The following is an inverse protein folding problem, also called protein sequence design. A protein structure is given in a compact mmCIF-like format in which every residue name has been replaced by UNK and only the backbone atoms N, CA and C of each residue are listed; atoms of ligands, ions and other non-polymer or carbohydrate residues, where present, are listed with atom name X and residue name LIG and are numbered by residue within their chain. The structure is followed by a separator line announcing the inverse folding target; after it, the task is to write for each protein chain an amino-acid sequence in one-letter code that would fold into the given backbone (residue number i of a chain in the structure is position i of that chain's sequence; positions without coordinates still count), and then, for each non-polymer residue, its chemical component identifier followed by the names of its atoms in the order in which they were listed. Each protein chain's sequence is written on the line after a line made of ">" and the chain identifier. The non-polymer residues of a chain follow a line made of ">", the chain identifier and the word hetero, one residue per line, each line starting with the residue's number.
data_IF_854495114381
#
_entry.id   IF_854495114381
#
_cell.length_a   1.000
_cell.length_b   1.000
_cell.length_c   1.000
_cell.angle_alpha   90.00
_cell.angle_beta   90.00
_cell.angle_gamma   90.00
#
_symmetry.space_group_name_H-M   'P 1'
#
loop_
_entity.id
_entity.type
_entity.pdbx_description
1 polymer ?
#
# COMPACT_ATOMS: atom_id res chain seq x y z
N UNK A 1 -7.45 13.04 14.54
CA UNK A 1 -5.91 12.25 14.85
C UNK A 1 -4.69 12.49 14.52
N UNK A 2 -3.46 12.65 14.79
CA UNK A 2 -2.27 12.99 14.30
C UNK A 2 -1.77 11.56 13.72
N UNK A 3 -1.52 11.85 12.45
CA UNK A 3 -1.03 10.37 11.30
C UNK A 3 0.54 11.04 11.43
N UNK A 4 1.09 9.68 11.69
CA UNK A 4 2.00 9.56 11.82
C UNK A 4 2.82 8.55 10.83
N UNK A 5 3.44 9.19 9.94
CA UNK A 5 3.95 8.16 8.18
C UNK A 5 5.58 7.58 8.20
N UNK A 6 5.61 6.39 7.74
CA UNK A 6 6.99 6.06 7.30
C UNK A 6 6.92 6.08 6.10
N UNK A 7 8.15 6.54 5.17
CA UNK A 7 8.15 5.79 4.18
C UNK A 7 9.37 5.27 3.70
N UNK A 8 10.15 4.28 2.73
CA UNK A 8 11.23 3.80 2.48
C UNK A 8 12.58 4.61 1.89
N UNK A 9 11.85 5.64 1.21
CA UNK A 9 13.17 6.75 0.38
C UNK A 9 13.94 6.89 1.54
N UNK A 10 14.38 6.47 2.37
CA UNK A 10 15.88 7.28 3.16
C UNK A 10 17.15 6.15 2.43
N UNK A 11 18.05 7.12 2.63
CA UNK A 11 19.77 6.79 1.39
C UNK A 11 19.87 5.41 1.87
N UNK A 12 19.82 4.22 2.02
CA UNK A 12 20.16 3.20 2.74
C UNK A 12 20.28 1.89 1.84
N UNK A 13 21.75 1.32 2.67
CA UNK A 13 22.04 0.09 1.40
C UNK A 13 21.32 -1.19 1.92
N UNK A 14 21.17 -1.94 0.42
CA UNK A 14 19.32 -2.76 -0.07
C UNK A 14 19.26 -3.51 1.66
N UNK A 15 20.05 -4.08 2.58
CA UNK A 15 20.30 -4.77 3.17
C UNK A 15 19.46 -4.21 4.78
N UNK A 16 20.03 -2.81 5.09
CA UNK A 16 19.42 -2.03 6.03
C UNK A 16 17.87 -1.36 5.95
N UNK A 17 17.82 -0.95 4.09
CA UNK A 17 16.64 -0.74 3.56
C UNK A 17 15.21 -1.82 4.13
N UNK A 18 15.47 -3.15 4.19
CA UNK A 18 14.83 -4.32 4.52
C UNK A 18 14.56 -4.44 5.99
N UNK A 19 15.61 -4.28 6.15
CA UNK A 19 15.62 -4.63 8.10
C UNK A 19 14.21 -3.31 8.66
N UNK A 20 14.68 -1.89 8.27
CA UNK A 20 13.49 -1.12 8.27
C UNK A 20 12.31 -1.13 8.27
N UNK A 21 12.18 -1.49 7.00
CA UNK A 21 10.43 -1.92 6.20
C UNK A 21 9.97 -3.04 7.40
N UNK A 22 10.79 -4.45 7.78
CA UNK A 22 10.07 -5.28 8.30
C UNK A 22 9.58 -4.77 10.04
N UNK A 23 10.28 -3.28 10.47
CA UNK A 23 10.12 -3.52 11.59
C UNK A 23 8.93 -2.65 11.55
N UNK A 24 8.97 -1.21 10.11
CA UNK A 24 7.46 -0.48 10.02
C UNK A 24 6.48 -1.28 9.81
N UNK A 25 6.51 -2.21 8.86
CA UNK A 25 5.65 -2.98 8.99
C UNK A 25 4.59 -3.89 10.47
N UNK A 26 5.75 -4.44 11.51
CA UNK A 26 5.52 -4.46 12.96
C UNK A 26 4.93 -3.38 13.53
N UNK A 27 4.39 -2.06 13.16
CA UNK A 27 4.18 -0.89 14.21
C UNK A 27 3.06 -0.42 13.34
N UNK A 28 3.20 -0.52 11.99
CA UNK A 28 2.01 -0.10 10.79
C UNK A 28 0.27 -0.32 11.31
N UNK A 29 -0.51 0.48 11.40
CA UNK A 29 -2.30 0.14 11.30
C UNK A 29 -2.76 -0.02 10.02
N UNK A 30 -1.70 0.70 9.15
CA UNK A 30 -2.12 0.72 7.77
C UNK A 30 -1.31 0.60 6.53
N UNK A 31 -0.75 -0.62 6.13
CA UNK A 31 0.24 -0.30 4.73
C UNK A 31 -0.42 0.21 3.42
N UNK A 32 0.20 1.36 2.80
CA UNK A 32 0.14 1.95 1.48
C UNK A 32 1.08 1.11 0.33
N UNK A 33 0.44 0.56 -0.68
CA UNK A 33 1.13 0.66 -1.77
C UNK A 33 0.94 1.25 -2.55
N UNK A 34 1.80 2.00 -3.10
CA UNK A 34 1.47 3.21 -4.36
C UNK A 34 2.22 2.99 -5.99
N UNK A 35 1.01 2.40 -6.12
CA UNK A 35 1.29 1.21 -7.60
C UNK A 35 1.38 2.32 -9.19
N UNK A 36 2.45 2.01 -9.34
CA UNK A 36 3.28 2.60 -10.51
C UNK A 36 3.97 1.83 -11.43
N UNK A 37 4.24 1.27 -12.63
CA UNK A 37 5.42 0.92 -13.71
C UNK A 37 6.65 1.19 -13.13
N UNK A 38 6.89 1.91 -12.28
CA UNK A 38 8.05 2.48 -11.24
C UNK A 38 8.73 1.56 -10.28
N UNK A 39 6.93 1.58 -9.78
CA UNK A 39 6.81 0.40 -8.13
C UNK A 39 6.95 -0.98 -8.45
N UNK A 40 6.39 -1.41 -9.82
CA UNK A 40 6.11 -2.53 -10.52
C UNK A 40 7.32 -3.00 -10.97
N UNK A 41 8.17 -2.46 -11.79
CA UNK A 41 10.08 -2.86 -12.37
C UNK A 41 10.87 -2.84 -10.98
N UNK A 42 10.35 -2.16 -9.52
CA UNK A 42 11.62 -2.33 -8.49
C UNK A 42 11.47 -3.81 -8.15
N UNK A 43 13.00 -4.20 -7.50
CA UNK A 43 12.97 -5.19 -7.04
C UNK A 43 11.97 -5.40 -5.64
N UNK A 44 11.55 -3.97 -5.14
CA UNK A 44 10.67 -4.17 -3.71
C UNK A 44 9.96 -5.14 -3.84
N UNK A 45 8.68 -5.16 -5.05
CA UNK A 45 7.40 -6.18 -5.07
C UNK A 45 7.93 -7.69 -4.76
N UNK A 46 8.82 -7.84 -5.36
CA UNK A 46 9.27 -9.59 -6.01
C UNK A 46 10.87 -10.04 -5.23
N UNK A 47 10.97 -9.37 -3.72
CA UNK A 47 11.87 -9.71 -3.14
C UNK A 47 11.27 -10.55 -2.40
N UNK A 48 11.33 -11.84 -2.42
CA UNK A 48 10.69 -13.07 -1.59
C UNK A 48 10.71 -12.30 0.03
N UNK A 49 11.64 -11.42 0.53
CA UNK A 49 11.26 -11.01 1.53
C UNK A 49 10.38 -10.32 1.92
N UNK A 50 10.31 -8.77 1.29
CA UNK A 50 8.78 -8.10 0.93
C UNK A 50 7.44 -9.30 1.08
N UNK A 51 7.36 -10.03 0.57
CA UNK A 51 6.32 -10.82 0.01
C UNK A 51 5.60 -11.53 1.86
N UNK A 52 7.30 -12.28 2.39
CA UNK A 52 7.34 -12.30 3.61
C UNK A 52 6.58 -11.44 4.31
N UNK A 53 7.20 -10.26 4.37
CA UNK A 53 6.58 -9.18 5.31
C UNK A 53 5.08 -8.75 5.13
N UNK A 54 4.90 -8.94 3.85
CA UNK A 54 3.61 -8.27 3.40
C UNK A 54 2.51 -9.35 4.32
N UNK A 55 2.72 -10.90 3.92
CA UNK A 55 2.13 -12.15 4.26
C UNK A 55 1.82 -11.88 6.08
N UNK A 56 3.25 -11.94 6.63
CA UNK A 56 3.04 -11.50 7.74
C UNK A 56 2.34 -10.63 8.59
N UNK A 57 1.92 -9.27 7.78
CA UNK A 57 1.30 -8.01 8.34
C UNK A 57 -0.20 -8.51 7.91
N UNK A 58 -0.36 -9.47 7.06
CA UNK A 58 -1.69 -9.38 6.13
C UNK A 58 -2.38 -10.85 7.86
N UNK A 59 -1.67 -11.78 8.37
CA UNK A 59 -1.90 -12.72 9.15
C UNK A 59 -2.21 -12.39 10.40
N UNK A 60 -1.29 -11.04 10.79
CA UNK A 60 -1.32 -10.90 12.27
C UNK A 60 -1.74 -9.56 12.27
N UNK A 61 -2.67 -8.58 11.22
CA UNK A 61 -2.67 -7.16 11.71
C UNK A 61 -3.62 -6.20 10.87
N UNK A 62 -3.60 -6.48 9.14
CA UNK A 62 -4.82 -5.52 8.34
C UNK A 62 -4.43 -6.46 7.15
N UNK A 63 -4.61 -5.78 5.80
CA UNK A 63 -4.66 -5.93 4.71
C UNK A 63 -3.94 -4.88 4.09
N UNK A 64 -2.88 -5.16 3.08
CA UNK A 64 -2.39 -4.22 1.99
C UNK A 64 -3.06 -3.25 1.44
N UNK A 65 -2.96 -1.92 0.93
CA UNK A 65 -3.50 -0.94 0.05
C UNK A 65 -2.99 -0.59 -1.14
N UNK A 66 -3.61 -1.02 -2.00
CA UNK A 66 -2.96 -0.65 -3.20
C UNK A 66 -3.56 0.51 -3.82
N UNK A 67 -2.62 1.53 -3.96
CA UNK A 67 -3.07 2.78 -4.70
C UNK A 67 -2.89 2.86 -6.07
N UNK A 68 -3.40 2.93 -6.74
CA UNK A 68 -3.25 3.17 -8.19
C UNK A 68 -2.84 4.53 -8.61
N UNK A 69 -1.56 5.01 -8.76
CA UNK A 69 -1.07 5.92 -8.83
C UNK A 69 -0.85 6.54 -10.40
N UNK A 70 -0.43 5.46 -10.88
CA UNK A 70 -0.61 5.49 -12.54
C UNK A 70 -0.96 4.36 -13.07
N UNK A 71 -1.03 4.11 -14.69
CA UNK A 71 -1.64 3.52 -15.22
C UNK A 71 -1.22 2.48 -15.17
N UNK A 72 -1.07 1.38 -14.34
CA UNK A 72 -0.31 -0.11 -14.68
C UNK A 72 -1.75 -1.53 -14.56
N UNK A 73 -1.50 -2.18 -15.65
CA UNK A 73 -2.60 -3.24 -15.68
C UNK A 73 -2.01 -4.46 -15.55
N UNK A 74 -0.72 -4.82 -15.00
CA UNK A 74 -0.04 -6.22 -14.63
C UNK A 74 -0.42 -6.36 -12.97
N UNK A 75 -0.43 -5.11 -12.25
CA UNK A 75 -1.00 -5.18 -10.99
C UNK A 75 -1.95 -6.11 -10.22
N UNK A 76 -2.61 -6.41 -10.72
CA UNK A 76 -3.84 -7.42 -10.49
C UNK A 76 -3.20 -8.78 -10.68
N UNK A 77 -2.53 -9.18 -11.39
CA UNK A 77 -1.52 -10.54 -11.60
C UNK A 77 -1.10 -11.03 -10.32
N UNK A 78 -0.61 -10.09 -9.64
CA UNK A 78 0.64 -10.41 -8.40
C UNK A 78 -0.48 -10.23 -7.31
N UNK A 79 0.52 -10.77 -5.99
CA UNK A 79 -0.30 -10.70 -4.71
C UNK A 79 -1.27 -10.16 -4.62
N UNK A 80 -0.67 -8.78 -4.94
CA UNK A 80 -1.23 -7.39 -4.51
C UNK A 80 -2.57 -7.15 -4.95
N UNK A 81 -2.79 -7.38 -5.96
CA UNK A 81 -3.92 -8.05 -6.75
C UNK A 81 -5.57 -8.60 -6.36
N UNK A 82 -5.17 -8.71 -5.11
CA UNK A 82 -6.24 -9.78 -4.32
C UNK A 82 -6.86 -8.84 -3.40
N UNK A 83 -6.16 -7.37 -3.02
CA UNK A 83 -6.85 -6.93 -2.30
C UNK A 83 -7.51 -5.77 -3.11
N UNK A 84 -8.17 -4.83 -2.34
CA UNK A 84 -9.35 -3.85 -3.11
C UNK A 84 -8.36 -3.00 -3.01
N UNK A 85 -8.23 -2.11 -4.16
CA UNK A 85 -7.59 -0.79 -4.94
C UNK A 85 -7.98 0.44 -4.57
N UNK A 86 -7.49 1.56 -4.36
CA UNK A 86 -7.83 2.48 -4.29
C UNK A 86 -7.34 3.16 -6.06
N UNK A 87 -7.77 4.21 -5.88
CA UNK A 87 -9.35 5.25 -5.74
C UNK A 87 -10.08 3.68 -6.87
N UNK A 88 -11.81 3.55 -6.75
CA UNK A 88 -12.23 2.98 -6.83
C UNK A 88 -12.52 2.03 -8.23
N UNK A 89 -12.38 0.85 -8.14
CA UNK A 89 -12.80 0.11 -9.65
C UNK A 89 -11.24 0.59 -10.03
N UNK A 90 -10.30 0.54 -9.68
CA UNK A 90 -8.31 0.58 -9.61
C UNK A 90 -8.11 1.72 -10.66
N UNK A 91 -8.91 2.79 -10.71
CA UNK A 91 -8.74 3.85 -11.68
C UNK A 91 -7.58 4.65 -11.58
N UNK A 92 -6.62 4.96 -12.39
CA UNK A 92 -5.67 4.99 -11.71
C UNK A 92 -5.62 6.67 -11.76
N UNK A 93 -4.56 7.06 -10.57
CA UNK A 93 -5.30 8.39 -10.11
C UNK A 93 -4.94 9.62 -11.34
N UNK A 94 -3.64 9.22 -12.21
CA UNK A 94 -3.11 10.17 -12.90
C UNK A 94 -3.97 10.39 -14.51
N UNK A 95 -5.53 9.28 -14.17
CA UNK A 95 -6.55 9.10 -15.68
C UNK A 95 -7.66 9.55 -14.81
N UNK A 96 -8.00 10.18 -13.89
CA UNK A 96 -9.23 11.16 -13.49
C UNK A 96 -8.75 12.35 -13.86
N UNK A 97 -10.40 13.16 -14.45
CA UNK A 97 -10.13 14.54 -14.94
C UNK A 97 -9.54 15.50 -14.14
N UNK A 98 -9.85 15.24 -12.64
CA UNK A 98 -9.45 16.04 -11.45
C UNK A 98 -9.02 15.26 -10.87
N UNK A 99 -7.43 15.52 -10.13
CA UNK A 99 -6.63 14.84 -9.32
C UNK A 99 -7.30 14.81 -7.62
N UNK A 100 -7.91 16.00 -7.95
CA UNK A 100 -8.56 16.59 -6.37
C UNK A 100 -9.50 15.53 -5.86
N UNK A 101 -10.49 15.14 -7.28
CA UNK A 101 -11.56 14.32 -7.23
C UNK A 101 -11.15 12.40 -6.79
N UNK A 102 -10.02 12.40 -7.51
CA UNK A 102 -9.43 11.09 -6.86
C UNK A 102 -9.12 10.68 -5.96
N UNK A 103 -8.01 11.66 -5.24
CA UNK A 103 -7.79 11.18 -4.04
C UNK A 103 -8.49 11.67 -2.70
N UNK A 104 -9.51 12.01 -2.84
CA UNK A 104 -10.83 12.27 -2.58
C UNK A 104 -11.54 10.80 -2.33
N UNK A 105 -11.69 10.09 -3.15
CA UNK A 105 -12.18 8.86 -3.62
C UNK A 105 -11.34 7.70 -2.81
N UNK A 106 -9.88 8.24 -2.79
CA UNK A 106 -9.30 7.53 -2.31
C UNK A 106 -9.12 7.73 -0.46
N UNK A 107 -8.99 8.82 -0.02
CA UNK A 107 -9.19 9.44 1.74
C UNK A 107 -10.90 8.98 1.72
N UNK A 108 -12.26 8.83 1.22
CA UNK A 108 -13.11 7.84 1.71
C UNK A 108 -12.91 6.80 1.74
N UNK A 109 -12.67 6.20 0.58
CA UNK A 109 -12.06 4.62 0.92
C UNK A 109 -10.81 4.34 2.14
N UNK A 110 -10.08 4.91 2.10
CA UNK A 110 -9.18 4.74 3.67
C UNK A 110 -9.70 4.60 5.25
N UNK A 111 -10.84 5.86 4.87
CA UNK A 111 -11.28 6.10 6.04
C UNK A 111 -12.79 5.01 6.70
N UNK A 112 -13.37 4.41 5.26
CA UNK A 112 -13.56 3.22 5.47
C UNK A 112 -13.28 1.92 5.85
N UNK A 113 -12.34 1.73 5.50
CA UNK A 113 -11.82 0.85 5.86
C UNK A 113 -11.03 0.74 7.43
N UNK A 114 -10.64 2.07 7.74
CA UNK A 114 -9.75 2.31 9.29
C UNK A 114 -11.29 2.52 10.41
N UNK A 115 -12.51 2.77 9.76
CA UNK A 115 -13.30 2.51 10.50
C UNK A 115 -13.52 0.88 11.06
N UNK A 116 -13.55 0.31 9.86
CA UNK A 116 -13.70 -1.44 9.68
C UNK A 116 -12.80 -1.89 10.87
N UNK A 117 -11.42 -1.34 10.30
CA UNK A 117 -10.46 -2.38 11.18
C UNK A 117 -10.43 -1.66 13.16
N UNK A 118 -10.86 -0.53 13.46
CA UNK A 118 -10.88 -0.47 14.83
C UNK A 118 -12.32 -0.68 15.13
N UNK A 119 -13.31 -0.93 14.44
CA UNK A 119 -14.56 -1.77 14.84
C UNK A 119 -13.87 -3.54 15.45
N UNK A 120 -12.97 -3.89 14.68
CA UNK A 120 -12.78 -5.84 14.70
C UNK A 120 -11.81 -5.51 15.94
N UNK A 121 -11.02 -4.18 16.32
CA UNK A 121 -10.10 -4.42 17.52
C UNK A 121 -10.50 -4.47 18.56
N UNK A 122 -12.36 -3.94 18.78
CA UNK A 122 -13.05 -3.91 19.92
C UNK A 122 -13.22 -5.09 20.51
#
# INVERSE_FOLDING_TARGET
>A
LPIDYWHDRHFFSSATATAEIYTQLEVADVVILLISPDFMASDYCFSKEMVQALQKYEKDRGVPVPIIIRPESTWHQHQIGQHQALPRDGRAISKWPDPDDAWENVTQGLQALLEDLARKRR
#
